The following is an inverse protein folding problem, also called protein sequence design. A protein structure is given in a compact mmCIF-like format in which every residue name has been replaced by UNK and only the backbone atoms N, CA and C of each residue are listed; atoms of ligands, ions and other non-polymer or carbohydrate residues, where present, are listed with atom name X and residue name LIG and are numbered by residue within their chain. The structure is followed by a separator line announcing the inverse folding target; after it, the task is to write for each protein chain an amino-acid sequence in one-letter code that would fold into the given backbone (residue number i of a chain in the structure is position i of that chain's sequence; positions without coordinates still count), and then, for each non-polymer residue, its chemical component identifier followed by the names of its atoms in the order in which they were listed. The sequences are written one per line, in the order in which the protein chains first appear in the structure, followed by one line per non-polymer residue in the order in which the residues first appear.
data_IF_620397296840
#
_entry.id   IF_620397296840
#
_cell.length_a   1.000
_cell.length_b   1.000
_cell.length_c   1.000
_cell.angle_alpha   90.00
_cell.angle_beta   90.00
_cell.angle_gamma   90.00
#
_symmetry.space_group_name_H-M   'P 1'
#
loop_
_entity.id
_entity.type
_entity.pdbx_description
1 polymer ?
#
# COMPACT_ATOMS: atom_id res chain seq x y z
N UNK A 1 0.12 3.74 -10.34
CA UNK A 1 -1.61 4.05 -9.75
C UNK A 1 -1.62 2.81 -8.43
N UNK A 2 -2.45 3.19 -7.73
CA UNK A 2 -3.30 2.21 -6.95
C UNK A 2 -4.89 2.73 -6.83
N UNK A 3 -5.50 1.98 -7.33
CA UNK A 3 -7.07 1.90 -7.21
C UNK A 3 -7.64 1.14 -5.78
N UNK A 4 -8.41 2.35 -5.33
CA UNK A 4 -9.11 1.28 -4.32
C UNK A 4 -10.38 0.80 -4.32
N UNK A 5 -10.76 -0.74 -4.41
CA UNK A 5 -11.29 -1.21 -4.59
C UNK A 5 -12.69 -0.63 -3.92
N UNK A 6 -13.04 -0.61 -3.40
CA UNK A 6 -14.23 0.04 -2.51
C UNK A 6 -14.94 0.86 -3.35
N UNK A 7 -14.49 1.94 -3.69
CA UNK A 7 -14.81 3.82 -4.07
C UNK A 7 -14.27 3.53 -5.59
N UNK A 8 -13.15 2.69 -6.10
CA UNK A 8 -12.74 3.00 -7.55
C UNK A 8 -11.94 4.35 -7.32
N UNK A 9 -11.51 5.05 -6.44
CA UNK A 9 -10.62 6.12 -5.85
C UNK A 9 -8.98 5.60 -6.66
N UNK A 10 -8.62 6.42 -7.21
CA UNK A 10 -7.42 6.42 -7.83
C UNK A 10 -6.24 7.16 -7.61
N UNK A 11 -5.05 6.79 -6.98
CA UNK A 11 -4.07 7.83 -6.45
C UNK A 11 -3.07 7.36 -7.44
N UNK A 12 -2.18 8.24 -7.71
CA UNK A 12 -0.92 8.31 -8.02
C UNK A 12 0.36 8.35 -7.34
N UNK A 13 0.93 6.87 -7.38
CA UNK A 13 1.96 6.84 -6.68
C UNK A 13 3.34 7.18 -7.09
N UNK A 14 3.94 8.56 -6.25
CA UNK A 14 4.53 9.60 -6.89
C UNK A 14 5.85 9.15 -6.33
N UNK A 15 7.28 9.53 -6.82
CA UNK A 15 8.54 9.40 -6.06
C UNK A 15 9.00 8.32 -5.77
N UNK A 16 10.07 8.47 -4.21
CA UNK A 16 10.76 7.01 -4.36
C UNK A 16 10.23 6.41 -2.83
N UNK A 17 9.38 6.99 -2.49
CA UNK A 17 8.94 6.66 -1.06
C UNK A 17 7.28 6.68 -1.42
N UNK A 18 6.13 6.01 -1.16
CA UNK A 18 4.89 6.35 -1.38
C UNK A 18 4.24 5.80 0.33
N UNK A 19 3.69 6.57 1.13
CA UNK A 19 3.15 5.86 2.63
C UNK A 19 1.66 6.15 2.47
N UNK A 20 1.04 4.95 3.07
CA UNK A 20 -0.11 4.80 2.53
C UNK A 20 -0.72 4.01 4.39
N UNK A 21 -1.55 5.27 4.62
CA UNK A 21 -1.97 4.60 5.93
C UNK A 21 -3.25 6.12 6.43
N UNK A 22 -3.80 5.64 7.38
CA UNK A 22 -5.04 6.62 8.12
C UNK A 22 -4.49 7.88 8.22
N UNK A 23 -3.81 8.26 9.50
CA UNK A 23 -2.75 9.62 9.32
C UNK A 23 -2.57 10.20 8.41
N UNK A 24 -3.53 11.28 8.01
CA UNK A 24 -3.30 12.11 6.74
C UNK A 24 -1.87 13.00 6.93
N UNK A 25 -1.79 13.20 8.04
CA UNK A 25 -0.82 14.19 8.58
C UNK A 25 0.48 13.21 8.15
N UNK A 26 0.95 12.12 8.14
CA UNK A 26 2.26 11.22 8.12
C UNK A 26 2.39 10.62 7.11
N UNK A 27 1.23 10.57 5.79
CA UNK A 27 1.07 9.43 4.94
C UNK A 27 0.73 10.07 3.15
N UNK A 28 1.29 9.90 2.61
CA UNK A 28 0.98 10.63 1.07
C UNK A 28 -0.48 9.80 0.54
N UNK A 29 -1.11 8.92 0.68
CA UNK A 29 -2.33 8.38 0.55
C UNK A 29 -2.98 7.97 2.17
N UNK A 30 -3.74 9.29 2.40
CA UNK A 30 -4.63 8.83 3.75
C UNK A 30 -6.19 7.83 3.58
N UNK A 31 -6.41 6.54 4.03
CA UNK A 31 -7.18 5.82 3.80
C UNK A 31 -8.00 6.46 4.84
N UNK A 32 -9.50 6.77 4.43
CA UNK A 32 -10.35 7.00 5.33
C UNK A 32 -11.56 5.92 5.70
N UNK A 33 -12.23 6.11 6.62
CA UNK A 33 -13.38 4.94 6.45
C UNK A 33 -13.28 4.05 6.66
N UNK A 34 -11.88 3.39 7.36
CA UNK A 34 -11.93 2.16 7.84
C UNK A 34 -10.43 2.36 8.65
N UNK A 35 -11.24 2.03 10.06
CA UNK A 35 -10.44 1.92 11.31
C UNK A 35 -9.63 0.76 11.84
N UNK A 36 -9.59 0.11 10.96
CA UNK A 36 -8.15 -1.32 10.83
C UNK A 36 -6.86 -1.08 10.03
N UNK A 37 -6.83 0.04 9.69
CA UNK A 37 -5.35 0.75 8.65
C UNK A 37 -4.83 1.40 9.80
N UNK A 38 -3.80 0.59 10.30
CA UNK A 38 -2.40 1.51 11.48
C UNK A 38 -2.13 3.33 10.48
N UNK A 39 -2.23 3.95 11.36
CA UNK A 39 -1.47 5.12 11.06
C UNK A 39 -0.85 5.46 9.71
N UNK A 40 0.43 4.69 10.27
CA UNK A 40 1.15 4.42 8.97
C UNK A 40 1.70 3.17 8.47
N UNK A 41 1.01 2.57 7.46
CA UNK A 41 0.42 1.16 7.38
C UNK A 41 1.34 0.28 6.63
N UNK A 42 2.08 0.97 5.37
CA UNK A 42 2.88 0.40 4.50
C UNK A 42 3.11 1.23 3.62
N UNK A 43 4.73 0.95 2.89
CA UNK A 43 5.00 1.93 2.35
C UNK A 43 5.78 1.73 1.00
N UNK A 44 5.45 1.84 -0.23
CA UNK A 44 5.85 2.03 -1.72
C UNK A 44 7.30 2.22 -1.45
N UNK A 45 7.99 1.72 -2.16
CA UNK A 45 9.44 1.88 -3.05
C UNK A 45 9.94 1.92 -4.45
N UNK A 46 10.26 2.44 -5.06
CA UNK A 46 11.14 2.54 -6.53
C UNK A 46 12.23 2.42 -6.45
N UNK A 47 12.36 1.29 -7.23
CA UNK A 47 14.44 1.11 -7.08
C UNK A 47 14.32 0.79 -8.39
N UNK A 48 15.02 2.14 -9.89
CA UNK A 48 14.77 2.18 -10.82
C UNK A 48 13.24 2.12 -11.68
N UNK A 49 13.13 0.84 -12.21
CA UNK A 49 11.93 0.99 -12.59
C UNK A 49 10.86 -0.35 -11.75
N UNK A 50 11.43 -0.73 -10.69
CA UNK A 50 10.60 -1.90 -10.10
C UNK A 50 10.65 -1.18 -8.91
N UNK A 51 8.89 -1.48 -8.38
CA UNK A 51 7.87 -1.24 -6.82
C UNK A 51 8.67 -2.46 -5.82
N UNK A 52 8.32 -2.11 -4.78
CA UNK A 52 8.59 -3.16 -3.81
C UNK A 52 7.29 -2.37 -2.50
N UNK A 53 6.42 -3.10 -2.02
CA UNK A 53 6.16 -2.65 -0.66
C UNK A 53 6.43 -3.50 0.99
N UNK A 54 6.57 -2.49 1.70
CA UNK A 54 7.08 -2.49 2.97
C UNK A 54 5.77 -2.81 3.96
N UNK A 55 5.50 -3.53 4.56
CA UNK A 55 4.68 -3.67 5.65
C UNK A 55 5.56 -2.53 7.22
N UNK A 56 4.62 -1.47 7.59
CA UNK A 56 5.18 -0.65 8.43
C UNK A 56 4.81 -1.18 10.05
N UNK A 57 4.95 -2.40 10.25
CA UNK A 57 4.79 -3.00 11.50
C UNK A 57 3.69 -2.45 11.94
N UNK A 58 2.28 -3.13 10.81
CA UNK A 58 1.00 -2.79 10.81
C UNK A 58 0.26 -3.58 11.81
N UNK A 59 -0.46 -3.33 12.56
CA UNK A 59 -2.14 -3.84 13.48
C UNK A 59 -2.12 -5.37 12.52
N UNK A 60 -2.75 -5.46 11.68
CA UNK A 60 -3.52 -5.83 10.79
C UNK A 60 -3.15 -6.67 9.59
N UNK A 61 -1.93 -6.47 9.27
CA UNK A 61 -0.97 -6.95 8.30
C UNK A 61 -1.29 -6.41 7.11
N UNK A 62 -0.20 -6.40 5.87
CA UNK A 62 -0.37 -6.36 4.05
C UNK A 62 0.05 -7.21 3.52
N UNK A 63 -0.98 -7.73 2.31
CA UNK A 63 -0.68 -8.65 1.99
C UNK A 63 -0.99 -8.31 0.16
N UNK A 64 0.16 -9.11 -0.48
CA UNK A 64 0.29 -8.60 -1.65
C UNK A 64 -0.34 -10.52 -2.65
N UNK A 65 -1.29 -9.85 -3.15
CA UNK A 65 -2.30 -11.20 -4.12
C UNK A 65 -2.38 -12.69 -2.94
N UNK A 66 -2.71 -12.35 -1.87
CA UNK A 66 -3.05 -13.23 -0.87
C UNK A 66 -1.46 -13.73 0.15
N UNK A 67 -0.64 -13.17 -0.28
CA UNK A 67 0.65 -13.53 0.35
C UNK A 67 0.65 -12.56 1.34
N UNK A 68 0.96 -12.91 2.80
CA UNK A 68 1.13 -11.77 3.98
C UNK A 68 2.82 -11.57 3.43
N UNK A 69 3.06 -10.20 3.76
CA UNK A 69 4.25 -9.54 3.36
C UNK A 69 4.86 -9.23 4.67
N UNK A 70 6.04 -9.66 4.87
CA UNK A 70 6.99 -9.51 6.31
C UNK A 70 7.11 -8.58 6.78
N UNK A 71 6.78 -8.10 7.77
CA UNK A 71 6.61 -6.85 8.93
C UNK A 71 8.26 -6.31 8.29
N UNK A 72 8.83 -5.05 7.70
CA UNK A 72 9.90 -4.55 7.56
C UNK A 72 10.91 -4.93 6.47
N UNK A 73 10.01 -5.96 5.47
CA UNK A 73 10.97 -6.77 4.70
C UNK A 73 10.38 -6.31 3.12
N UNK A 74 11.09 -5.83 2.26
CA UNK A 74 10.52 -5.37 1.10
C UNK A 74 9.77 -6.32 0.42
N UNK A 75 8.71 -6.56 -0.35
CA UNK A 75 8.16 -7.47 -1.29
C UNK A 75 7.93 -7.25 -2.52
N UNK A 76 8.41 -7.30 -3.60
CA UNK A 76 8.19 -7.19 -4.72
C UNK A 76 6.97 -6.85 -5.32
N UNK A 77 6.26 -5.74 -5.96
CA UNK A 77 5.21 -5.69 -6.91
C UNK A 77 5.15 -5.69 -8.21
N UNK A 78 4.28 -6.44 -8.86
CA UNK A 78 4.32 -6.15 -10.47
C UNK A 78 2.78 -5.75 -10.62
N UNK A 79 2.68 -5.73 -12.08
CA UNK A 79 1.80 -5.14 -12.79
C UNK A 79 0.22 -5.42 -12.55
N UNK A 80 -0.63 -4.89 -11.65
CA UNK A 80 -2.09 -5.52 -11.54
C UNK A 80 -1.74 -6.09 -10.17
N UNK A 81 -0.76 -5.98 -9.23
CA UNK A 81 -0.30 -6.86 -8.58
C UNK A 81 -1.89 -6.47 -7.06
N UNK A 82 -2.80 -7.49 -6.56
CA UNK A 82 -3.55 -6.95 -5.33
C UNK A 82 -2.80 -6.83 -4.05
N UNK A 83 -2.99 -5.53 -3.25
CA UNK A 83 -2.66 -5.37 -2.26
C UNK A 83 -3.78 -5.06 -1.39
N UNK A 84 -3.36 -6.06 0.00
CA UNK A 84 -4.40 -5.41 0.66
C UNK A 84 -4.16 -5.43 2.14
N UNK A 85 -4.47 -4.25 2.53
CA UNK A 85 -4.43 -3.62 3.99
C UNK A 85 -4.96 -3.57 5.14
N UNK A 86 -5.10 -4.79 6.21
CA UNK A 86 -6.29 -5.32 6.89
C UNK A 86 -6.98 -5.94 5.70
N UNK A 87 -8.12 -5.75 5.73
CA UNK A 87 -9.47 -6.22 4.84
C UNK A 87 -9.51 -4.39 3.74
N UNK A 88 -8.65 -4.05 3.52
CA UNK A 88 -8.77 -3.12 2.26
C UNK A 88 -8.15 -3.51 1.32
N UNK A 89 -8.84 -3.52 -0.06
CA UNK A 89 -7.77 -4.15 -1.05
C UNK A 89 -7.57 -2.93 -2.08
N UNK A 90 -6.63 -3.04 -2.89
CA UNK A 90 -6.27 -2.24 -3.69
C UNK A 90 -5.64 -3.06 -5.22
N UNK A 91 -5.80 -2.23 -6.34
CA UNK A 91 -5.06 -2.97 -7.12
C UNK A 91 -3.66 -1.93 -8.04
N UNK A 92 -2.04 -2.01 -7.85
CA UNK A 92 -1.46 -1.40 -7.91
C UNK A 92 -0.87 -1.88 -9.67
N UNK A 93 -1.04 -0.63 -10.39
CA UNK A 93 -0.99 -0.55 -11.76
C UNK A 93 0.67 0.48 -12.16
N UNK A 94 1.38 -0.41 -12.32
CA UNK A 94 2.97 -0.49 -12.67
C UNK A 94 2.95 0.86 -14.15
N UNK A 95 3.44 2.07 -13.48
CA UNK A 95 3.88 2.97 -14.98
C UNK A 95 4.19 2.42 -16.06
#
# INVERSE_FOLDING_TARGET
TLQRCRDNEIKAVEGNEFLIGKDAAKVDYAIFNNETISRVHAKITKQGNEYYITDANSMNHTYVDGVIVPPGAPFKLSNMSKIRLSDEEFIFQKP
#
